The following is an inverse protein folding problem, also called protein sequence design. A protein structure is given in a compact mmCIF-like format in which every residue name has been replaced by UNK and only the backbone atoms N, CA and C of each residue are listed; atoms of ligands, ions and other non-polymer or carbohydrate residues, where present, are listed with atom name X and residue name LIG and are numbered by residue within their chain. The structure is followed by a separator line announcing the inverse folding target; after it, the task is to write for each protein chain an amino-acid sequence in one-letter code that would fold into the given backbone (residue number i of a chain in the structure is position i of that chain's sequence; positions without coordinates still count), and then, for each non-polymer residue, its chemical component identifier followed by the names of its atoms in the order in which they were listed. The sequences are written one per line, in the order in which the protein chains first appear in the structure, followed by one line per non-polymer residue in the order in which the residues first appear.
data_IF_702390891949
#
_entry.id   IF_702390891949
#
_cell.length_a   1.000
_cell.length_b   1.000
_cell.length_c   1.000
_cell.angle_alpha   90.00
_cell.angle_beta   90.00
_cell.angle_gamma   90.00
#
_symmetry.space_group_name_H-M   'P 1'
#
loop_
_entity.id
_entity.type
_entity.pdbx_description
1 polymer ?
#
# COMPACT_ATOMS: atom_id res chain seq x y z
N UNK A 1 22.37 -8.43 -33.25
CA UNK A 1 22.15 -8.50 -32.50
C UNK A 1 20.98 -7.73 -31.93
N UNK A 2 20.18 -9.23 -31.61
CA UNK A 2 18.94 -8.97 -31.68
C UNK A 2 18.94 -8.36 -29.57
N UNK A 3 18.79 -7.15 -29.72
CA UNK A 3 18.32 -6.02 -28.60
C UNK A 3 17.04 -7.14 -28.16
N UNK A 4 16.54 -7.62 -26.86
CA UNK A 4 15.33 -8.25 -26.95
C UNK A 4 14.49 -6.85 -26.22
N UNK A 5 13.74 -6.62 -26.94
CA UNK A 5 12.78 -5.68 -26.79
C UNK A 5 12.32 -5.64 -25.02
N UNK A 6 12.09 -6.92 -25.10
CA UNK A 6 11.63 -7.25 -23.39
C UNK A 6 12.62 -6.84 -22.46
N UNK A 7 14.14 -6.89 -22.75
CA UNK A 7 14.90 -6.10 -21.75
C UNK A 7 14.60 -5.13 -21.63
N UNK A 8 14.47 -4.00 -22.46
CA UNK A 8 14.21 -2.54 -22.52
C UNK A 8 13.37 -1.82 -21.81
N UNK A 9 12.19 -3.04 -21.07
CA UNK A 9 11.12 -2.81 -20.64
C UNK A 9 11.31 -2.99 -18.91
N UNK A 10 12.47 -3.56 -18.66
CA UNK A 10 13.24 -3.56 -17.30
C UNK A 10 13.66 -2.51 -16.59
N UNK A 11 14.41 -1.93 -17.49
CA UNK A 11 15.72 -1.14 -16.69
C UNK A 11 14.48 -0.03 -16.02
N UNK A 12 15.53 0.86 -14.96
CA UNK A 12 14.47 1.36 -14.12
C UNK A 12 14.74 2.79 -14.59
N UNK A 13 13.50 3.41 -14.46
CA UNK A 13 13.31 4.96 -15.07
C UNK A 13 12.13 5.45 -14.16
N UNK A 14 12.34 6.72 -14.04
CA UNK A 14 11.52 7.49 -13.36
C UNK A 14 10.24 8.68 -14.42
N UNK A 15 9.15 8.16 -14.59
CA UNK A 15 8.38 8.88 -15.11
C UNK A 15 7.29 9.76 -14.39
N UNK A 16 7.17 11.04 -14.64
CA UNK A 16 6.21 11.97 -14.23
C UNK A 16 5.03 12.39 -15.02
N UNK A 17 3.72 11.40 -14.30
CA UNK A 17 2.79 11.22 -14.88
C UNK A 17 2.04 12.42 -14.82
N UNK A 18 1.78 13.32 -13.74
CA UNK A 18 1.48 14.48 -13.40
C UNK A 18 2.18 15.78 -12.28
N UNK A 19 1.61 16.65 -12.20
CA UNK A 19 2.72 17.34 -11.05
C UNK A 19 2.62 16.82 -9.87
N UNK A 20 3.92 16.66 -9.15
CA UNK A 20 3.96 15.77 -8.19
C UNK A 20 3.44 13.86 -7.87
N UNK A 21 3.05 13.40 -9.21
CA UNK A 21 2.95 11.84 -9.33
C UNK A 21 3.81 11.15 -10.68
N UNK A 22 4.23 10.14 -9.83
CA UNK A 22 5.57 9.48 -10.58
C UNK A 22 5.25 7.63 -10.79
N UNK A 23 5.36 7.34 -11.69
CA UNK A 23 5.57 5.99 -11.71
C UNK A 23 7.40 5.65 -11.69
N UNK A 24 7.58 5.09 -11.08
CA UNK A 24 9.21 4.59 -10.68
C UNK A 24 8.97 2.67 -11.45
N UNK A 25 9.56 2.90 -12.61
CA UNK A 25 9.46 1.55 -13.54
C UNK A 25 10.61 0.87 -12.69
N UNK A 26 10.41 -0.91 -12.60
CA UNK A 26 11.43 -1.68 -11.99
C UNK A 26 12.01 -1.67 -10.50
N UNK A 27 11.33 -0.53 -10.46
CA UNK A 27 12.21 0.36 -9.38
C UNK A 27 11.80 -0.74 -7.55
N UNK A 28 11.24 -1.36 -7.32
CA UNK A 28 10.68 -2.73 -6.45
C UNK A 28 10.93 -4.24 -7.02
N UNK A 29 11.89 -4.53 -8.10
CA UNK A 29 11.85 -5.36 -8.62
C UNK A 29 12.98 -6.36 -8.30
N UNK A 30 14.03 -5.69 -7.55
CA UNK A 30 15.01 -6.52 -6.97
C UNK A 30 14.49 -6.85 -5.35
N UNK A 31 13.38 -6.50 -4.84
CA UNK A 31 12.67 -6.84 -3.85
C UNK A 31 11.55 -7.63 -3.83
N UNK A 32 11.26 -7.88 -4.93
CA UNK A 32 9.49 -8.56 -4.56
C UNK A 32 9.29 -9.68 -4.25
N UNK A 33 10.59 -10.20 -4.01
CA UNK A 33 10.74 -11.45 -3.47
C UNK A 33 10.26 -11.57 -1.68
N UNK A 34 11.25 -10.76 -1.19
CA UNK A 34 11.29 -10.17 0.08
C UNK A 34 10.35 -9.74 0.42
N UNK A 35 9.37 -8.88 -0.35
CA UNK A 35 8.07 -8.07 -0.12
C UNK A 35 6.95 -9.16 -0.18
N UNK A 36 7.00 -9.95 -1.12
CA UNK A 36 6.00 -11.16 -0.88
C UNK A 36 6.06 -12.06 0.41
N UNK A 37 7.41 -12.31 0.74
CA UNK A 37 8.01 -13.17 2.05
C UNK A 37 7.09 -12.07 3.46
N UNK A 38 7.45 -10.68 3.57
CA UNK A 38 6.79 -9.79 4.65
C UNK A 38 5.34 -9.95 4.70
N UNK A 39 5.03 -9.64 3.16
CA UNK A 39 3.16 -9.46 3.36
C UNK A 39 2.92 -11.10 3.78
N UNK A 40 3.25 -11.71 3.62
CA UNK A 40 2.71 -13.43 3.81
C UNK A 40 2.69 -13.13 5.29
N UNK A 41 3.79 -12.84 6.19
CA UNK A 41 3.55 -12.64 7.68
C UNK A 41 2.63 -11.48 8.07
N UNK A 42 2.43 -10.43 7.05
CA UNK A 42 1.61 -9.51 7.63
C UNK A 42 0.04 -10.38 7.83
N UNK A 43 -0.09 -10.99 7.19
CA UNK A 43 -1.72 -11.93 6.54
C UNK A 43 -1.65 -12.88 7.63
N UNK A 44 -0.93 -13.53 8.26
CA UNK A 44 -1.11 -14.15 9.18
C UNK A 44 -1.66 -13.68 10.60
N UNK A 45 -0.95 -12.17 10.84
CA UNK A 45 -1.44 -11.34 11.99
C UNK A 45 -2.53 -10.82 11.93
N UNK A 46 -2.80 -9.91 10.04
CA UNK A 46 -3.90 -9.30 10.15
C UNK A 46 -4.64 -9.76 8.73
N UNK A 47 -5.17 -10.87 8.69
CA UNK A 47 -5.62 -11.30 7.27
C UNK A 47 -6.59 -10.14 6.64
N UNK A 48 -6.26 -10.35 5.21
CA UNK A 48 -7.35 -9.66 4.54
C UNK A 48 -8.69 -9.59 4.68
N UNK A 49 -9.29 -9.06 4.50
CA UNK A 49 -10.87 -8.67 5.29
C UNK A 49 -11.55 -7.72 3.82
N UNK A 50 -12.65 -7.83 3.85
CA UNK A 50 -13.73 -7.08 3.22
C UNK A 50 -14.20 -6.35 4.02
N UNK A 51 -14.06 -4.85 4.19
CA UNK A 51 -14.87 -3.77 4.96
C UNK A 51 -16.12 -2.99 3.99
N UNK A 52 -16.58 -2.75 4.59
CA UNK A 52 -17.54 -2.06 4.32
C UNK A 52 -17.95 -0.15 4.63
N UNK A 53 -18.90 0.11 3.48
CA UNK A 53 -19.47 1.76 3.06
C UNK A 53 -19.39 2.18 4.73
N UNK A 54 -20.04 2.77 5.27
CA UNK A 54 -20.50 3.57 6.46
C UNK A 54 -22.37 3.11 6.50
N UNK A 55 -22.95 2.88 4.68
CA UNK A 55 -24.22 2.37 4.47
C UNK A 55 -24.22 1.02 4.44
N UNK A 56 -23.31 0.20 4.62
CA UNK A 56 -23.57 -1.11 4.37
C UNK A 56 -23.13 -2.01 3.59
N UNK A 57 -22.45 -1.31 2.59
CA UNK A 57 -22.27 -2.30 1.01
C UNK A 57 -20.80 -2.74 1.34
N UNK A 58 -20.69 -3.81 0.79
CA UNK A 58 -19.76 -4.30 1.09
C UNK A 58 -18.70 -3.69 -0.15
N UNK A 59 -17.52 -3.45 0.15
CA UNK A 59 -16.32 -3.29 -0.78
C UNK A 59 -15.86 -4.26 -1.34
N UNK A 60 -15.23 -3.35 -2.50
CA UNK A 60 -14.83 -4.62 -4.09
C UNK A 60 -13.58 -5.17 -3.40
N UNK A 61 -12.82 -4.58 -3.13
CA UNK A 61 -11.30 -4.83 -2.87
C UNK A 61 -11.31 -5.57 -1.39
N UNK A 62 -10.22 -6.69 -1.18
CA UNK A 62 -9.99 -7.16 0.08
C UNK A 62 -8.46 -6.50 0.89
N UNK A 63 -8.72 -6.37 2.04
CA UNK A 63 -7.54 -5.23 2.48
C UNK A 63 -7.69 -5.27 3.89
N UNK A 64 -5.98 -5.06 3.91
CA UNK A 64 -5.56 -5.08 5.48
C UNK A 64 -4.34 -3.80 5.58
N UNK A 65 -3.81 -3.94 6.91
CA UNK A 65 -2.79 -2.67 6.66
C UNK A 65 -1.92 -3.64 8.13
N UNK A 66 -1.17 -2.36 8.19
CA UNK A 66 0.59 -2.64 8.68
C UNK A 66 1.09 -1.04 8.85
N UNK A 67 1.10 -0.95 9.86
CA UNK A 67 2.28 0.45 10.64
C UNK A 67 1.38 0.35 12.18
N UNK A 68 1.71 2.20 12.44
CA UNK A 68 1.33 1.98 13.24
C UNK A 68 -0.46 2.64 13.69
N UNK A 69 -1.08 2.83 12.40
CA UNK A 69 -2.22 3.08 11.73
C UNK A 69 -2.47 2.23 10.95
N UNK A 70 -3.24 2.41 10.82
CA UNK A 70 -4.46 1.59 9.69
C UNK A 70 -6.23 2.09 9.53
N UNK A 71 -5.93 1.98 8.31
CA UNK A 71 -7.48 2.63 7.40
C UNK A 71 -8.57 1.60 7.46
N UNK A 72 -9.68 1.97 8.63
CA UNK A 72 -10.82 1.09 7.81
C UNK A 72 -11.82 1.70 7.69
N UNK A 73 -13.06 1.15 7.96
CA UNK A 73 -14.28 1.48 7.33
C UNK A 73 -15.13 0.50 7.84
N UNK A 74 -16.42 0.84 7.84
CA UNK A 74 -17.26 0.30 8.93
C UNK A 74 -18.56 1.39 9.03
N UNK A 75 -20.11 0.92 9.77
CA UNK A 75 -20.55 1.65 9.81
C UNK A 75 -20.90 2.56 10.88
N UNK A 76 -19.31 2.91 11.20
CA UNK A 76 -18.71 4.21 12.34
C UNK A 76 -18.12 5.28 11.37
N UNK A 77 -17.69 5.06 10.03
CA UNK A 77 -17.51 5.70 9.12
C UNK A 77 -15.89 5.22 8.52
N UNK A 78 -14.91 5.85 7.51
CA UNK A 78 -13.60 5.94 7.54
C UNK A 78 -12.91 6.56 8.04
N UNK A 79 -12.07 5.77 8.55
CA UNK A 79 -10.82 6.43 9.76
C UNK A 79 -10.04 5.80 10.20
N UNK A 80 -8.79 6.10 10.51
CA UNK A 80 -7.62 5.55 10.70
C UNK A 80 -7.44 4.75 12.39
N UNK A 81 -7.03 3.90 12.40
CA UNK A 81 -7.12 2.98 13.44
C UNK A 81 -5.68 2.67 14.23
N UNK A 82 -5.78 2.37 15.32
CA UNK A 82 -3.93 1.87 16.07
C UNK A 82 -4.56 0.40 16.17
N UNK A 83 -5.70 -0.07 15.92
CA UNK A 83 -5.84 -1.57 16.71
C UNK A 83 -6.82 -2.19 15.41
N UNK A 84 -6.30 -3.86 14.72
CA UNK A 84 -7.60 -4.43 14.26
C UNK A 84 -8.57 -4.22 14.88
N UNK A 85 -9.83 -3.70 14.39
CA UNK A 85 -11.08 -4.50 14.89
C UNK A 85 -11.78 -5.48 14.41
N UNK A 86 -10.81 -6.80 14.17
CA UNK A 86 -11.51 -7.94 14.20
C UNK A 86 -10.87 -8.65 15.42
N UNK A 87 -8.86 -8.53 15.53
CA UNK A 87 -8.23 -8.99 16.62
C UNK A 87 -8.15 -8.18 17.60
N UNK A 88 -8.60 -6.82 17.57
CA UNK A 88 -8.37 -6.16 18.84
C UNK A 88 -7.41 -5.72 19.58
N UNK A 89 -6.24 -6.26 18.40
CA UNK A 89 -4.59 -5.91 18.56
C UNK A 89 -4.20 -5.28 17.86
N UNK A 90 -2.80 -4.35 17.94
CA UNK A 90 -2.29 -3.52 17.15
C UNK A 90 -2.05 -4.15 15.59
N UNK A 91 -1.67 -3.59 15.05
CA UNK A 91 -1.69 -4.08 13.84
C UNK A 91 0.02 -4.23 13.57
N UNK A 92 -0.07 -5.00 12.52
CA UNK A 92 1.59 -5.16 12.49
C UNK A 92 2.52 -4.55 12.22
N UNK A 93 3.94 -4.45 12.73
CA UNK A 93 4.41 -3.20 11.87
C UNK A 93 4.89 -3.32 10.44
N UNK A 94 5.01 -1.63 9.77
CA UNK A 94 5.76 -1.80 8.33
C UNK A 94 6.87 -2.76 8.45
N UNK A 95 6.93 -3.66 7.87
CA UNK A 95 8.39 -4.71 7.56
C UNK A 95 9.71 -3.57 7.00
N UNK A 96 10.10 -4.21 7.69
CA UNK A 96 11.99 -3.42 7.13
C UNK A 96 11.94 -3.09 5.76
N UNK A 97 11.84 -3.95 4.76
CA UNK A 97 12.23 -3.85 3.16
C UNK A 97 10.84 -2.97 3.06
N UNK A 98 10.06 -2.94 2.90
CA UNK A 98 8.63 -1.88 2.79
C UNK A 98 8.91 -0.78 3.43
N UNK A 99 9.18 -0.89 4.62
CA UNK A 99 9.70 0.22 4.84
C UNK A 99 10.84 1.75 4.36
N UNK A 100 11.56 0.65 3.85
CA UNK A 100 13.06 1.30 3.65
C UNK A 100 12.52 1.57 1.62
N UNK A 101 11.89 0.81 1.38
CA UNK A 101 11.35 0.97 -0.14
C UNK A 101 10.13 2.47 -0.34
N UNK A 102 9.49 2.52 0.76
CA UNK A 102 8.53 3.82 0.62
C UNK A 102 9.70 5.03 0.85
N UNK A 103 10.64 4.99 1.68
CA UNK A 103 11.08 6.00 1.93
C UNK A 103 12.18 6.52 0.82
N UNK A 104 12.82 5.33 -0.07
CA UNK A 104 13.42 5.37 -1.33
C UNK A 104 13.11 5.69 -2.26
N UNK A 105 12.13 5.33 -2.73
CA UNK A 105 10.72 5.59 -3.54
C UNK A 105 10.49 7.63 -3.68
N UNK A 106 10.36 7.85 -2.52
CA UNK A 106 10.13 8.87 -2.18
C UNK A 106 10.86 10.06 -2.13
N UNK A 107 12.09 9.32 -1.91
CA UNK A 107 13.47 10.37 -2.12
C UNK A 107 14.06 10.67 -3.26
N UNK A 108 13.49 9.83 -4.34
CA UNK A 108 13.77 9.07 -5.36
C UNK A 108 12.97 10.45 -6.91
N UNK A 109 12.34 10.67 -6.29
CA UNK A 109 11.20 12.00 -6.79
C UNK A 109 11.39 12.94 -6.14
N UNK A 110 12.19 13.29 -5.04
CA UNK A 110 12.28 14.44 -4.43
C UNK A 110 11.36 14.72 -3.44
N UNK A 111 10.46 13.82 -2.46
CA UNK A 111 10.35 13.56 -1.19
C UNK A 111 11.01 13.26 -0.21
N UNK A 112 11.71 14.37 0.46
CA UNK A 112 12.65 13.87 1.33
C UNK A 112 11.98 13.82 2.71
N UNK A 113 12.55 12.94 3.58
CA UNK A 113 12.44 13.01 4.93
C UNK A 113 10.91 12.09 4.98
N UNK A 114 10.46 11.54 4.34
CA UNK A 114 8.82 10.84 4.52
C UNK A 114 9.19 9.68 5.37
N UNK A 115 8.81 9.33 6.38
CA UNK A 115 8.34 8.46 7.24
C UNK A 115 7.20 7.94 7.22
N UNK A 116 6.79 6.76 6.76
CA UNK A 116 5.54 5.70 6.37
C UNK A 116 4.97 5.38 7.82
N UNK A 117 4.04 5.62 8.52
CA UNK A 117 3.86 5.13 9.78
C UNK A 117 2.09 4.35 9.53
N UNK A 118 1.30 4.05 8.34
CA UNK A 118 0.32 3.53 7.94
C UNK A 118 0.63 2.89 6.47
N UNK A 119 0.43 1.68 5.96
CA UNK A 119 0.47 1.04 4.96
C UNK A 119 -0.84 0.21 4.40
N UNK A 120 -1.68 0.59 4.13
CA UNK A 120 -3.05 -0.02 3.65
C UNK A 120 -2.68 -1.35 2.35
N UNK A 121 -2.82 -1.82 2.45
CA UNK A 121 -2.96 -3.45 1.42
C UNK A 121 -3.98 -3.71 1.25
N UNK A 122 -3.71 -3.25 -0.34
CA UNK A 122 -5.10 -4.06 -1.13
C UNK A 122 -4.78 -5.60 -1.91
N UNK A 123 -5.69 -6.48 -1.82
CA UNK A 123 -5.82 -7.17 -3.05
C UNK A 123 -6.72 -7.65 -3.61
N UNK A 124 -6.56 -7.09 -5.32
CA UNK A 124 -7.28 -7.38 -6.49
C UNK A 124 -7.21 -8.68 -7.44
N UNK A 125 -8.77 -9.69 -6.79
CA UNK A 125 -8.80 -10.94 -7.34
C UNK A 125 -9.48 -10.45 -9.36
N UNK A 126 -9.77 -11.32 -9.64
CA UNK A 126 -10.24 -10.95 -11.15
C UNK A 126 -12.00 -10.42 -10.99
N UNK A 127 -12.17 -9.44 -11.20
CA UNK A 127 -13.72 -9.03 -11.09
C UNK A 127 -13.75 -8.04 -10.16
N UNK A 128 -12.51 -7.67 -9.20
CA UNK A 128 -12.13 -7.14 -8.02
C UNK A 128 -12.09 -5.44 -8.91
N UNK A 129 -12.66 -4.44 -8.48
CA UNK A 129 -12.03 -3.08 -9.23
C UNK A 129 -12.09 -1.83 -7.93
N UNK A 130 -10.72 -0.77 -7.82
CA UNK A 130 -11.71 0.03 -6.98
C UNK A 130 -12.15 1.37 -7.98
N UNK A 131 -12.81 2.34 -8.42
CA UNK A 131 -13.54 3.14 -9.05
C UNK A 131 -12.57 4.55 -9.00
N UNK A 132 -12.56 5.15 -9.52
CA UNK A 132 -12.00 6.25 -9.24
C UNK A 132 -12.05 7.55 -8.37
N UNK A 133 -11.44 7.55 -7.19
CA UNK A 133 -11.72 8.50 -6.14
C UNK A 133 -10.37 9.04 -5.88
N UNK A 134 -10.38 10.00 -4.87
CA UNK A 134 -9.66 10.47 -4.36
C UNK A 134 -9.17 10.87 -3.06
N UNK A 135 -8.43 10.56 -2.40
CA UNK A 135 -8.21 10.15 -0.57
C UNK A 135 -8.34 11.91 -0.04
N UNK A 136 -9.37 11.62 0.51
CA UNK A 136 -9.94 12.74 1.16
C UNK A 136 -9.30 12.25 2.92
N UNK A 137 -9.54 13.72 3.78
CA UNK A 137 -9.51 13.67 5.47
C UNK A 137 -8.32 12.95 5.76
N UNK A 138 -7.32 12.87 5.14
CA UNK A 138 -5.87 11.98 5.42
C UNK A 138 -5.33 13.08 6.22
N UNK A 139 -4.88 12.93 7.82
CA UNK A 139 -4.08 13.42 8.68
C UNK A 139 -3.09 12.81 9.28
N UNK A 140 -2.29 14.26 9.89
CA UNK A 140 -0.38 14.17 10.44
C UNK A 140 -0.54 13.95 11.24
N UNK A 141 -0.66 12.29 11.87
CA UNK A 141 -1.12 12.06 13.28
C UNK A 141 0.93 11.64 13.99
N UNK A 142 1.75 13.05 14.02
CA UNK A 142 2.53 13.06 14.72
C UNK A 142 2.76 13.24 16.39
#
# INVERSE_FOLDING_TARGET
MNLDLLDSLNEPFNEEIAPQAYILHAFAQAQAMTLQTELEEIIKNAPFRIMSTPTGFPLSVAMTNCGQWGWITDKQGYRYSATDPLSGRKWPPIPASMYELGRAAAQAVGFENFQPNACLINRYIPGAKMSLHQDKDERNFQ
#
